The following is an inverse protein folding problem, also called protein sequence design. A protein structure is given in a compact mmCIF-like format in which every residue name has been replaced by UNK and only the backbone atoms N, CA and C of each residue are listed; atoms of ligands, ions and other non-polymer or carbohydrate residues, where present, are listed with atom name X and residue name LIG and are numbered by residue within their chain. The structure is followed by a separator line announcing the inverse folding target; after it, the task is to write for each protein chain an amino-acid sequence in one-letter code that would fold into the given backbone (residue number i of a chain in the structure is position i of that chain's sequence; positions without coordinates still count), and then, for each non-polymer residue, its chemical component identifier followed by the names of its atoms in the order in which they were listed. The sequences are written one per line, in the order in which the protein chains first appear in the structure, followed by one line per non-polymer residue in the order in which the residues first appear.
data_IF_232960522384
#
_entry.id   IF_232960522384
#
_cell.length_a   1.000
_cell.length_b   1.000
_cell.length_c   1.000
_cell.angle_alpha   90.00
_cell.angle_beta   90.00
_cell.angle_gamma   90.00
#
_symmetry.space_group_name_H-M   'P 1'
#
loop_
_entity.id
_entity.type
_entity.pdbx_description
1 polymer ?
#
# COMPACT_ATOMS: atom_id res chain seq x y z
N UNK A 1 28.66 -8.61 16.97
CA UNK A 1 29.25 -9.36 15.30
C UNK A 1 27.51 -10.14 15.73
N UNK A 2 27.62 -11.45 16.67
CA UNK A 2 26.50 -12.54 16.68
C UNK A 2 25.01 -11.51 17.26
N UNK A 3 25.27 -10.42 17.92
CA UNK A 3 24.12 -9.97 18.45
C UNK A 3 23.66 -8.60 17.05
N UNK A 4 24.33 -8.33 16.44
CA UNK A 4 24.17 -7.36 15.06
C UNK A 4 23.29 -8.52 13.53
N UNK A 5 23.81 -9.11 14.02
CA UNK A 5 22.83 -10.53 12.71
C UNK A 5 21.76 -10.84 13.24
N UNK A 6 21.53 -11.09 14.51
CA UNK A 6 20.13 -11.13 15.56
C UNK A 6 19.25 -10.14 15.21
N UNK A 7 19.87 -8.86 15.23
CA UNK A 7 19.26 -7.87 15.49
C UNK A 7 18.75 -7.33 13.69
N UNK A 8 19.27 -7.87 12.53
CA UNK A 8 19.21 -7.19 11.49
C UNK A 8 17.98 -9.29 10.88
N UNK A 9 17.68 -9.93 11.52
CA UNK A 9 16.67 -10.93 10.87
C UNK A 9 15.76 -10.39 12.40
N UNK A 10 15.49 -9.83 13.21
CA UNK A 10 14.62 -9.38 14.03
C UNK A 10 13.93 -7.69 13.54
N UNK A 11 14.88 -7.46 12.98
CA UNK A 11 13.98 -6.25 12.36
C UNK A 11 13.31 -6.58 10.96
N UNK A 12 13.81 -7.75 9.54
CA UNK A 12 13.29 -7.82 9.31
C UNK A 12 12.09 -9.11 9.26
N UNK A 13 12.30 -9.97 10.13
CA UNK A 13 10.93 -10.46 10.70
C UNK A 13 10.26 -9.22 11.53
N UNK A 14 9.94 -8.38 12.18
CA UNK A 14 8.96 -7.58 12.43
C UNK A 14 8.80 -6.72 11.08
N UNK A 15 9.73 -6.18 10.27
CA UNK A 15 8.51 -5.31 9.03
C UNK A 15 8.04 -6.55 7.84
N UNK A 16 8.68 -7.56 8.12
CA UNK A 16 7.96 -8.30 7.28
C UNK A 16 6.57 -8.55 7.60
N UNK A 17 6.65 -8.59 9.03
CA UNK A 17 5.19 -8.94 9.90
C UNK A 17 3.90 -7.91 9.82
N UNK A 18 4.94 -6.35 9.76
CA UNK A 18 4.13 -5.61 9.78
C UNK A 18 3.51 -5.29 8.21
N UNK A 19 4.15 -5.08 7.31
CA UNK A 19 3.99 -5.12 6.15
C UNK A 19 3.15 -5.93 5.30
N UNK A 20 3.41 -7.35 6.09
CA UNK A 20 2.23 -8.24 5.55
C UNK A 20 0.44 -7.97 6.05
N UNK A 21 1.04 -7.57 7.39
CA UNK A 21 -0.39 -7.23 8.08
C UNK A 21 -1.50 -6.20 7.36
N UNK A 22 -0.74 -5.45 7.10
CA UNK A 22 -1.03 -3.80 6.08
C UNK A 22 -1.50 -4.42 5.18
N UNK A 23 -1.02 -5.24 4.56
CA UNK A 23 -1.38 -6.39 3.31
C UNK A 23 -2.93 -6.81 2.95
N UNK A 24 -2.64 -7.68 4.24
CA UNK A 24 -3.77 -8.59 4.54
C UNK A 24 -4.88 -7.51 4.93
N UNK A 25 -4.89 -6.32 5.42
CA UNK A 25 -6.13 -5.63 5.89
C UNK A 25 -7.89 -6.10 5.09
N UNK A 26 -8.64 -6.05 5.51
CA UNK A 26 -9.92 -6.59 4.80
C UNK A 26 -10.06 -5.27 3.83
N UNK A 27 -9.82 -4.59 2.54
CA UNK A 27 -10.00 -3.86 1.69
C UNK A 27 -9.99 -4.29 0.09
N UNK A 28 -10.71 -3.52 -0.81
CA UNK A 28 -11.48 -3.25 -2.01
C UNK A 28 -10.18 -4.06 -2.68
N UNK A 29 -9.08 -3.63 -2.36
CA UNK A 29 -8.10 -4.53 -3.26
C UNK A 29 -7.24 -5.64 -2.99
N UNK A 30 -7.42 -6.11 -1.79
CA UNK A 30 -7.25 -7.18 -1.14
C UNK A 30 -8.53 -8.41 -2.32
N UNK A 31 -9.95 -7.92 -1.76
CA UNK A 31 -11.28 -8.59 -2.40
C UNK A 31 -11.03 -8.38 -3.73
N UNK A 32 -10.74 -7.61 -4.51
CA UNK A 32 -10.35 -8.00 -6.21
C UNK A 32 -9.38 -8.43 -6.49
N UNK A 33 -7.99 -8.87 -5.56
CA UNK A 33 -6.95 -9.70 -5.84
C UNK A 33 -7.42 -11.07 -5.74
N UNK A 34 -8.08 -11.47 -4.38
CA UNK A 34 -8.30 -12.94 -4.03
C UNK A 34 -9.48 -13.29 -5.75
N UNK A 35 -10.50 -12.40 -5.89
CA UNK A 35 -11.16 -12.70 -6.73
C UNK A 35 -10.76 -12.92 -8.35
N UNK A 36 -9.84 -12.16 -8.69
CA UNK A 36 -9.33 -12.41 -10.07
C UNK A 36 -8.34 -12.68 -9.72
N UNK A 37 -7.42 -13.56 -8.44
CA UNK A 37 -6.48 -14.92 -8.92
C UNK A 37 -6.47 -15.76 -8.92
N UNK A 38 -8.13 -16.38 -8.32
CA UNK A 38 -8.73 -17.59 -8.46
C UNK A 38 -9.16 -17.71 -10.03
N UNK A 39 -9.40 -16.85 -11.09
CA UNK A 39 -9.93 -16.80 -11.97
C UNK A 39 -8.94 -16.53 -13.55
N UNK A 40 -7.74 -15.59 -12.73
CA UNK A 40 -6.76 -15.48 -13.80
C UNK A 40 -4.71 -15.87 -13.40
N UNK A 41 -4.94 -16.39 -11.75
CA UNK A 41 -3.83 -17.44 -11.58
C UNK A 41 -3.26 -16.37 -10.85
N UNK A 42 -1.93 -16.72 -9.70
CA UNK A 42 -1.36 -15.90 -9.18
C UNK A 42 -0.55 -14.95 -9.70
N UNK A 43 -0.47 -14.50 -10.90
CA UNK A 43 0.38 -13.39 -11.04
C UNK A 43 -0.32 -12.46 -11.18
N UNK A 44 -2.18 -12.50 -10.89
CA UNK A 44 -2.53 -11.03 -11.00
C UNK A 44 -2.44 -10.47 -9.51
N UNK A 45 -1.89 -10.72 -8.25
CA UNK A 45 -1.26 -10.46 -6.94
C UNK A 45 -0.13 -9.53 -7.54
N UNK A 46 0.73 -9.92 -7.86
CA UNK A 46 2.13 -9.17 -8.08
C UNK A 46 1.45 -7.96 -8.95
N UNK A 47 0.72 -8.14 -9.89
CA UNK A 47 0.22 -7.33 -10.96
C UNK A 47 -0.76 -5.91 -10.85
N UNK A 48 -1.13 -6.23 -9.82
CA UNK A 48 -2.18 -5.64 -8.97
C UNK A 48 -1.84 -4.77 -7.89
N UNK A 49 -0.58 -5.25 -7.16
CA UNK A 49 0.21 -4.68 -6.15
C UNK A 49 1.25 -3.74 -6.91
N UNK A 50 1.78 -4.05 -8.07
CA UNK A 50 2.58 -3.09 -8.60
C UNK A 50 1.74 -1.92 -9.51
N UNK A 51 0.60 -2.20 -10.00
CA UNK A 51 -0.33 -1.53 -10.22
C UNK A 51 -0.17 0.11 -9.55
N UNK A 52 -1.11 -0.54 -7.97
CA UNK A 52 -1.70 0.95 -7.03
C UNK A 52 -0.23 1.21 -6.30
N UNK A 53 0.85 0.21 -6.36
CA UNK A 53 2.03 1.17 -5.51
C UNK A 53 2.77 2.23 -6.68
N UNK A 54 2.72 1.86 -7.63
CA UNK A 54 2.89 2.81 -8.71
C UNK A 54 2.66 4.19 -8.46
N UNK A 55 0.57 4.36 -8.44
CA UNK A 55 -0.19 5.06 -8.05
C UNK A 55 0.73 6.04 -7.07
N UNK A 56 0.51 5.09 -5.75
CA UNK A 56 1.00 5.68 -4.44
C UNK A 56 2.11 6.23 -4.53
N UNK A 57 3.51 5.73 -5.27
CA UNK A 57 4.60 6.51 -5.03
C UNK A 57 4.94 7.72 -6.01
N UNK A 58 3.49 8.24 -7.21
CA UNK A 58 3.71 9.08 -7.64
C UNK A 58 3.00 9.77 -6.53
N UNK A 59 1.73 9.34 -5.85
CA UNK A 59 1.17 10.79 -5.07
C UNK A 59 1.85 10.93 -3.93
N UNK A 60 3.14 10.19 -3.28
CA UNK A 60 3.93 10.22 -2.04
C UNK A 60 5.19 11.29 -2.94
N UNK A 61 5.70 11.37 -4.26
CA UNK A 61 6.36 12.35 -4.60
C UNK A 61 5.90 13.37 -4.93
N UNK A 62 4.18 13.67 -4.86
CA UNK A 62 3.60 14.82 -5.67
C UNK A 62 3.49 15.65 -4.14
N UNK A 63 3.12 14.65 -2.96
CA UNK A 63 2.84 15.29 -1.62
C UNK A 63 4.56 16.30 -1.07
N UNK A 64 5.49 15.61 -1.72
CA UNK A 64 6.75 16.07 -1.32
C UNK A 64 7.13 17.26 -2.26
N UNK A 65 6.86 17.13 -3.22
CA UNK A 65 6.64 18.26 -3.95
C UNK A 65 6.06 19.50 -3.79
N UNK A 66 4.70 19.37 -2.62
CA UNK A 66 4.69 20.61 -1.60
C UNK A 66 2.87 20.09 -1.74
N UNK A 67 2.20 19.22 -2.58
CA UNK A 67 0.74 19.45 -2.76
C UNK A 67 0.34 18.57 -1.35
N UNK A 68 0.96 18.34 -0.34
CA UNK A 68 0.41 18.22 0.79
C UNK A 68 -0.81 19.33 1.44
N UNK A 69 -0.25 20.35 1.58
CA UNK A 69 -1.31 21.59 1.71
C UNK A 69 -2.52 21.84 0.98
N UNK A 70 -2.45 21.37 0.07
CA UNK A 70 -3.70 21.66 -1.43
C UNK A 70 -4.63 20.57 -0.59
N UNK A 71 -4.38 18.98 -0.64
CA UNK A 71 -5.09 18.19 0.40
C UNK A 71 -5.58 17.87 1.39
N UNK A 72 -4.94 18.86 2.34
CA UNK A 72 -5.44 18.91 3.50
C UNK A 72 -6.97 19.88 3.52
N UNK A 73 -7.18 20.52 2.05
CA UNK A 73 -8.46 21.42 2.21
C UNK A 73 -9.65 20.41 2.05
N UNK A 74 -10.41 21.39 2.90
CA UNK A 74 -11.75 20.64 3.03
C UNK A 74 -12.62 20.09 1.98
N UNK A 75 -13.13 21.38 1.11
CA UNK A 75 -12.88 20.99 -0.40
C UNK A 75 -12.47 19.64 -0.91
N UNK A 76 -10.70 19.38 -1.70
CA UNK A 76 -10.74 18.55 -1.81
C UNK A 76 -10.73 17.56 -0.91
N UNK A 77 -10.82 17.04 0.44
CA UNK A 77 -10.90 15.83 0.66
C UNK A 77 -12.24 15.54 1.04
N UNK A 78 -13.60 16.26 1.03
CA UNK A 78 -14.92 15.89 0.78
C UNK A 78 -15.03 15.61 -0.39
N UNK A 79 -14.31 16.38 -1.42
CA UNK A 79 -14.98 15.59 -2.94
C UNK A 79 -14.26 14.37 -2.76
N UNK A 80 -12.88 14.19 -2.66
CA UNK A 80 -12.17 12.56 -2.31
C UNK A 80 -12.98 11.91 -2.19
N UNK A 81 -14.05 11.93 -0.13
CA UNK A 81 -14.34 11.27 -0.23
C UNK A 81 -15.33 10.90 -0.95
N UNK A 82 -16.35 11.51 -1.36
CA UNK A 82 -17.95 11.28 -1.97
C UNK A 82 -17.42 10.81 -3.35
N UNK A 83 -16.49 10.81 -3.76
CA UNK A 83 -16.41 10.30 -5.01
C UNK A 83 -15.81 9.23 -4.88
N UNK A 84 -14.65 8.42 -4.13
CA UNK A 84 -14.01 7.93 -3.78
C UNK A 84 -14.62 6.54 -2.65
N UNK A 85 -15.68 7.01 -2.36
CA UNK A 85 -16.39 6.34 -1.22
C UNK A 85 -15.98 6.25 0.25
#
# INVERSE_FOLDING_TARGET
MESDMLEIIGIFGVSFVLALSGALMPGPLLTVTIAESIKKGPWVGPMVILGHGLLELGLVILIVLGLGPYLKTSLVTSSVALIGG
#
